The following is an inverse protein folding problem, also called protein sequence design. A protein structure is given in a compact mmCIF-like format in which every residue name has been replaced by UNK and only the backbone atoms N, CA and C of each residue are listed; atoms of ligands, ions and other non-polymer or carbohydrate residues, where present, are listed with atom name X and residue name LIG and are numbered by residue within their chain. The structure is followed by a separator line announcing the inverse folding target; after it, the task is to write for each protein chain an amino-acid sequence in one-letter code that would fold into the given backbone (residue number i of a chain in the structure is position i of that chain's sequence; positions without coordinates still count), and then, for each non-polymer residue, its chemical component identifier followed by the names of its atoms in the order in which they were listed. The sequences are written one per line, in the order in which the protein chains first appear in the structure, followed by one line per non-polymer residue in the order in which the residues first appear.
data_IF_981953302544
#
_entry.id   IF_981953302544
#
_cell.length_a   1.000
_cell.length_b   1.000
_cell.length_c   1.000
_cell.angle_alpha   90.00
_cell.angle_beta   90.00
_cell.angle_gamma   90.00
#
_symmetry.space_group_name_H-M   'P 1'
#
loop_
_entity.id
_entity.type
_entity.pdbx_description
1 polymer ?
#
# COMPACT_ATOMS: atom_id res chain seq x y z
N UNK A 1 10.02 12.76 17.32
CA UNK A 1 8.58 13.44 17.55
C UNK A 1 7.95 12.19 18.72
N UNK A 2 6.77 12.63 19.12
CA UNK A 2 6.50 11.47 21.03
C UNK A 2 5.63 10.45 20.68
N UNK A 3 6.27 9.06 21.08
CA UNK A 3 5.08 8.45 21.13
C UNK A 3 3.51 8.54 22.11
N UNK A 4 2.48 7.87 21.39
CA UNK A 4 1.42 8.45 22.31
C UNK A 4 0.92 7.32 22.56
N UNK A 5 0.35 6.79 23.46
CA UNK A 5 -0.22 5.94 23.98
C UNK A 5 -1.87 6.66 24.93
N UNK A 6 -3.20 5.43 24.69
CA UNK A 6 -3.60 5.95 25.55
C UNK A 6 -4.44 4.64 26.08
N UNK A 7 -5.98 5.15 25.83
CA UNK A 7 -6.98 3.64 26.77
C UNK A 7 -7.80 2.69 25.48
N UNK A 8 -7.46 3.28 24.47
CA UNK A 8 -7.59 2.40 22.91
C UNK A 8 -5.82 1.86 22.59
N UNK A 9 -5.22 2.33 22.81
CA UNK A 9 -3.92 1.89 22.47
C UNK A 9 -2.99 2.74 21.80
N UNK A 10 -1.83 2.55 21.34
CA UNK A 10 -0.68 3.01 21.04
C UNK A 10 -0.51 3.89 19.44
N UNK A 11 -0.13 5.08 19.47
CA UNK A 11 -0.16 5.68 18.05
C UNK A 11 1.23 6.23 17.67
N UNK A 12 1.78 6.70 16.88
CA UNK A 12 2.96 7.56 16.23
C UNK A 12 1.83 8.46 15.85
N UNK A 13 2.60 9.87 16.32
CA UNK A 13 1.59 11.38 15.68
C UNK A 13 2.73 11.72 15.03
N UNK A 14 2.39 11.86 13.66
CA UNK A 14 3.02 12.97 12.56
C UNK A 14 3.83 11.75 11.89
N UNK A 15 3.61 11.02 10.50
CA UNK A 15 4.35 10.27 9.98
C UNK A 15 5.92 11.02 9.41
N UNK A 16 6.51 10.03 9.55
CA UNK A 16 7.79 10.36 9.31
C UNK A 16 9.40 9.69 8.97
N UNK A 17 9.02 8.49 10.66
CA UNK A 17 10.43 8.41 10.85
C UNK A 17 10.35 6.51 10.78
N UNK A 18 10.99 5.98 9.52
CA UNK A 18 10.76 4.08 9.37
C UNK A 18 12.06 3.79 10.28
N UNK A 19 12.53 4.43 10.82
CA UNK A 19 14.15 3.70 11.73
C UNK A 19 13.49 3.97 12.92
N UNK A 20 13.08 4.57 13.37
CA UNK A 20 11.82 4.83 14.94
C UNK A 20 10.79 3.87 14.81
N UNK A 21 10.07 3.42 13.90
CA UNK A 21 8.81 2.76 13.37
C UNK A 21 9.27 1.03 13.97
N UNK A 22 10.66 0.40 13.00
CA UNK A 22 11.79 -0.07 13.28
C UNK A 22 11.94 -0.77 14.30
N UNK A 23 12.56 0.72 15.04
CA UNK A 23 13.06 0.23 16.40
C UNK A 23 11.91 -0.35 17.74
N UNK A 24 11.16 0.08 17.11
CA UNK A 24 9.63 -0.14 17.69
C UNK A 24 8.97 -1.69 17.91
N UNK A 25 9.13 -1.87 16.67
CA UNK A 25 8.88 -3.52 16.05
C UNK A 25 9.65 -4.54 16.74
N UNK A 26 10.77 -4.37 16.62
CA UNK A 26 12.19 -4.85 17.34
C UNK A 26 12.25 -4.76 19.16
N UNK A 27 11.74 -3.65 19.52
CA UNK A 27 11.67 -4.16 21.23
C UNK A 27 10.24 -4.20 21.41
N UNK A 28 8.89 -4.42 20.94
CA UNK A 28 8.04 -5.12 21.23
C UNK A 28 7.73 -6.61 20.88
N UNK A 29 7.85 -7.17 20.10
CA UNK A 29 7.64 -8.40 19.02
C UNK A 29 9.33 -9.09 18.90
N UNK A 30 9.10 -10.58 19.75
CA UNK A 30 10.22 -11.12 19.77
C UNK A 30 10.82 -11.90 17.74
N UNK A 31 11.88 -11.87 17.62
CA UNK A 31 12.15 -12.49 15.93
C UNK A 31 10.88 -14.03 16.30
N UNK A 32 10.93 -14.41 17.53
CA UNK A 32 9.72 -15.89 17.18
C UNK A 32 8.94 -15.28 16.75
N UNK A 33 8.15 -14.28 17.45
CA UNK A 33 7.04 -13.68 16.93
C UNK A 33 6.77 -13.52 15.89
N UNK A 34 7.50 -12.34 15.55
CA UNK A 34 8.04 -12.00 13.75
C UNK A 34 7.32 -13.23 12.90
N UNK A 35 8.60 -14.45 12.86
CA UNK A 35 8.49 -15.73 11.92
C UNK A 35 7.19 -16.26 12.29
N UNK A 36 6.73 -16.42 13.67
CA UNK A 36 5.34 -16.81 13.45
C UNK A 36 4.67 -16.61 12.95
N UNK A 37 4.29 -15.08 12.90
CA UNK A 37 3.18 -14.34 11.92
C UNK A 37 3.30 -14.05 10.70
N UNK A 38 4.37 -14.34 10.22
CA UNK A 38 4.57 -14.27 8.68
C UNK A 38 4.56 -15.57 8.27
N UNK A 39 4.98 -16.83 9.04
CA UNK A 39 4.61 -18.29 8.43
C UNK A 39 2.96 -18.15 8.54
N UNK A 40 2.28 -18.08 9.52
CA UNK A 40 0.99 -17.77 9.91
C UNK A 40 0.23 -17.44 8.52
N UNK A 41 0.16 -16.60 8.37
CA UNK A 41 0.09 -15.49 7.12
C UNK A 41 0.35 -16.11 5.60
N UNK A 42 1.67 -16.70 5.51
CA UNK A 42 1.44 -16.87 4.21
C UNK A 42 0.99 -18.45 3.55
N UNK A 43 1.41 -18.98 5.13
CA UNK A 43 0.57 -20.46 4.65
C UNK A 43 -1.32 -20.33 4.33
N UNK A 44 -1.84 -19.49 5.62
CA UNK A 44 -3.34 -19.52 5.74
C UNK A 44 -3.62 -18.24 4.66
N UNK A 45 -3.00 -17.57 3.63
CA UNK A 45 -3.27 -16.66 2.90
C UNK A 45 -3.74 -17.91 1.50
N UNK A 46 -2.24 -18.55 1.16
CA UNK A 46 -1.93 -19.38 0.44
C UNK A 46 -3.35 -20.73 -0.13
N UNK A 47 -3.78 -21.44 1.57
CA UNK A 47 -4.48 -21.99 1.46
C UNK A 47 -6.10 -21.76 1.04
N UNK A 48 -6.64 -20.26 1.62
CA UNK A 48 -7.58 -19.89 1.29
C UNK A 48 -7.89 -19.45 0.11
N UNK A 49 -6.82 -19.10 -0.56
CA UNK A 49 -6.63 -18.56 -1.77
C UNK A 49 -6.98 -19.46 -2.93
N UNK A 50 -6.04 -20.66 -2.54
CA UNK A 50 -6.37 -22.29 -3.60
C UNK A 50 -7.91 -22.65 -3.17
N UNK A 51 -8.43 -22.24 -2.30
CA UNK A 51 -9.85 -23.22 -1.45
C UNK A 51 -11.05 -21.87 -2.50
N UNK A 52 -11.10 -20.65 -1.82
CA UNK A 52 -11.79 -19.97 -3.13
C UNK A 52 -11.41 -19.43 -4.00
N UNK A 53 -10.30 -20.04 -5.04
CA UNK A 53 -9.76 -19.63 -6.20
C UNK A 53 -9.61 -17.98 -6.75
N UNK A 54 -9.12 -17.52 -5.71
CA UNK A 54 -8.97 -16.31 -6.19
C UNK A 54 -7.28 -15.90 -5.62
N UNK A 55 -6.78 -14.74 -5.47
CA UNK A 55 -6.03 -13.72 -5.81
C UNK A 55 -5.57 -14.39 -4.40
N UNK A 56 -4.14 -14.89 -4.00
CA UNK A 56 -3.60 -14.44 -2.49
C UNK A 56 -2.98 -13.44 -1.78
N UNK A 57 -2.69 -12.45 -2.97
CA UNK A 57 -3.05 -11.23 -2.12
C UNK A 57 -4.28 -10.44 -1.79
N UNK A 58 -5.87 -10.65 -2.22
CA UNK A 58 -6.60 -10.22 -1.98
C UNK A 58 -7.03 -11.16 -0.50
N UNK A 59 -6.66 -12.19 -0.54
CA UNK A 59 -6.80 -12.85 1.12
C UNK A 59 -5.96 -12.79 1.78
N UNK A 60 -4.62 -12.13 1.60
CA UNK A 60 -4.03 -11.53 2.47
C UNK A 60 -4.70 -9.96 2.69
N UNK A 61 -4.99 -9.34 2.40
CA UNK A 61 -6.00 -8.19 2.46
C UNK A 61 -7.28 -8.50 3.30
N UNK A 62 -7.72 -9.30 3.44
CA UNK A 62 -8.63 -9.76 3.91
C UNK A 62 -8.26 -10.32 5.12
N UNK A 63 -7.21 -11.29 5.51
CA UNK A 63 -6.79 -11.01 6.76
C UNK A 63 -6.60 -9.81 7.86
N UNK A 64 -5.44 -9.11 6.79
CA UNK A 64 -5.30 -7.76 7.42
C UNK A 64 -6.53 -6.70 7.72
N UNK A 65 -7.58 -7.30 7.06
CA UNK A 65 -8.97 -6.13 7.27
C UNK A 65 -9.22 -6.94 8.46
N UNK A 66 -9.52 -8.44 8.92
CA UNK A 66 -9.88 -8.81 10.11
C UNK A 66 -9.01 -8.27 11.50
N UNK A 67 -7.42 -8.45 11.13
CA UNK A 67 -7.11 -8.15 12.51
C UNK A 67 -7.35 -6.76 12.59
N UNK A 68 -7.60 -5.61 11.54
CA UNK A 68 -7.92 -4.50 12.05
C UNK A 68 -9.36 -4.76 12.87
N UNK A 69 -10.14 -5.37 12.32
CA UNK A 69 -11.43 -5.34 13.07
C UNK A 69 -11.83 -5.70 14.21
N UNK A 70 -10.75 -6.86 15.03
CA UNK A 70 -10.35 -7.84 16.08
C UNK A 70 -9.18 -6.97 17.25
N UNK A 71 -8.41 -6.80 16.76
CA UNK A 71 -7.13 -6.05 17.52
C UNK A 71 -7.01 -4.94 17.60
N UNK A 72 -7.60 -3.67 17.14
CA UNK A 72 -7.18 -2.40 17.21
C UNK A 72 -8.12 -1.96 17.15
N UNK A 73 -7.84 -0.40 17.26
CA UNK A 73 -9.20 0.64 17.81
C UNK A 73 -9.46 0.35 16.26
N UNK A 74 -10.98 0.86 15.99
CA UNK A 74 -11.63 1.28 14.85
C UNK A 74 -11.09 1.95 13.94
N UNK A 75 -10.73 1.64 12.91
CA UNK A 75 -10.25 1.96 11.73
C UNK A 75 -11.32 3.75 11.38
N UNK A 76 -10.54 4.99 11.22
CA UNK A 76 -11.69 6.02 10.36
C UNK A 76 -11.38 5.95 8.71
N UNK A 77 -11.18 4.59 7.91
CA UNK A 77 -11.02 4.97 6.69
C UNK A 77 -12.47 3.94 6.48
N UNK A 78 -13.26 4.96 5.74
CA UNK A 78 -14.53 4.70 5.36
C UNK A 78 -15.13 4.67 4.13
N UNK A 79 -15.76 4.58 3.15
CA UNK A 79 -16.18 5.37 1.87
C UNK A 79 -16.58 6.78 2.00
N UNK A 80 -15.52 7.87 1.22
CA UNK A 80 -16.01 9.07 1.63
C UNK A 80 -14.80 10.02 2.66
N UNK A 81 -14.21 8.82 3.23
CA UNK A 81 -12.74 9.84 3.65
C UNK A 81 -11.10 9.83 3.35
N UNK A 82 -11.12 11.04 2.76
CA UNK A 82 -9.49 11.21 2.03
C UNK A 82 -8.82 11.72 2.18
N UNK A 83 -8.74 11.88 3.59
CA UNK A 83 -7.59 12.59 4.52
C UNK A 83 -6.27 11.58 4.07
N UNK A 84 -5.69 10.50 4.41
CA UNK A 84 -4.61 9.94 3.92
C UNK A 84 -4.51 9.81 2.18
N UNK A 85 -5.54 10.20 1.66
CA UNK A 85 -5.86 10.28 -0.08
C UNK A 85 -4.84 11.08 -0.39
N UNK A 86 -4.68 11.72 0.17
CA UNK A 86 -3.09 12.42 -0.79
C UNK A 86 -1.85 12.64 -0.04
N UNK A 87 -1.59 11.35 0.52
CA UNK A 87 0.47 10.60 0.44
C UNK A 87 0.54 10.09 -0.89
N UNK A 88 1.95 10.53 -1.06
CA UNK A 88 2.36 9.77 -1.83
C UNK A 88 2.02 7.83 -1.66
N UNK A 89 1.58 7.56 -2.47
CA UNK A 89 1.43 5.67 -2.13
C UNK A 89 2.34 4.99 -3.41
N UNK A 90 2.92 4.40 -2.86
CA UNK A 90 3.77 3.42 -3.54
C UNK A 90 3.53 2.19 -3.29
N UNK A 91 3.52 0.83 -4.20
CA UNK A 91 3.68 -0.35 -4.17
C UNK A 91 4.11 -1.42 -5.05
N UNK A 92 4.22 -2.51 -4.82
CA UNK A 92 5.15 -3.60 -5.42
C UNK A 92 4.09 -3.97 -6.65
N UNK A 93 4.79 -4.80 -7.80
CA UNK A 93 4.33 -5.25 -9.15
C UNK A 93 2.61 -6.17 -8.54
N UNK A 94 3.51 -6.78 -7.91
CA UNK A 94 2.10 -7.90 -6.92
C UNK A 94 0.53 -7.32 -6.96
N UNK A 95 0.82 -6.01 -6.13
CA UNK A 95 -0.22 -5.54 -5.45
C UNK A 95 -0.55 -3.93 -6.74
N UNK A 96 0.14 -3.63 -8.15
CA UNK A 96 -0.22 -3.28 -8.79
C UNK A 96 -1.26 -4.04 -9.44
N UNK A 97 -1.14 -5.45 -9.49
CA UNK A 97 -1.60 -6.56 -10.96
C UNK A 97 -3.10 -6.69 -9.99
N UNK A 98 -3.35 -6.47 -8.71
CA UNK A 98 -3.94 -6.53 -7.44
C UNK A 98 -5.23 -5.29 -7.80
N UNK A 99 -4.43 -4.38 -8.02
CA UNK A 99 -5.44 -3.05 -8.51
C UNK A 99 -5.74 -2.59 -9.53
N UNK A 100 -5.12 -3.51 -11.24
CA UNK A 100 -5.31 -3.13 -12.42
C UNK A 100 -6.86 -4.17 -12.60
N UNK A 101 -6.58 -5.45 -11.56
CA UNK A 101 -7.94 -6.40 -11.75
C UNK A 101 -8.96 -6.16 -10.71
N UNK A 102 -8.78 -5.24 -9.41
CA UNK A 102 -9.79 -4.26 -9.25
C UNK A 102 -10.64 -3.40 -9.82
N UNK A 103 -9.91 -2.75 -10.84
CA UNK A 103 -10.40 -1.90 -11.19
C UNK A 103 -10.98 -2.28 -12.61
N UNK A 104 -11.15 -3.41 -13.41
CA UNK A 104 -11.27 -3.96 -14.01
C UNK A 104 -12.68 -4.65 -13.96
N UNK A 105 -12.78 -5.20 -12.73
CA UNK A 105 -13.89 -6.19 -11.74
C UNK A 105 -15.12 -4.79 -11.49
N UNK A 106 -14.75 -3.62 -11.08
CA UNK A 106 -15.53 -2.42 -11.12
C UNK A 106 -15.37 -1.34 -12.19
N UNK A 107 -15.08 -1.90 -13.05
CA UNK A 107 -15.51 -0.74 -14.23
C UNK A 107 -15.33 0.38 -14.14
N UNK A 108 -13.78 0.27 -13.11
CA UNK A 108 -12.73 1.81 -13.13
C UNK A 108 -12.05 2.17 -14.79
N UNK A 109 -12.24 3.46 -14.57
CA UNK A 109 -11.77 3.80 -16.70
C UNK A 109 -10.49 4.42 -15.64
N UNK A 110 -9.28 3.90 -16.27
CA UNK A 110 -8.01 3.75 -16.42
C UNK A 110 -7.49 5.19 -16.89
N UNK A 111 -8.36 5.36 -18.22
CA UNK A 111 -7.54 6.39 -18.68
C UNK A 111 -8.39 7.93 -17.89
N UNK A 112 -9.70 7.87 -17.71
CA UNK A 112 -10.44 8.58 -16.72
C UNK A 112 -9.40 9.02 -14.96
N UNK A 113 -8.46 7.81 -14.43
CA UNK A 113 -7.89 8.29 -13.27
C UNK A 113 -6.53 9.13 -13.71
N UNK A 114 -5.86 8.44 -15.06
CA UNK A 114 -5.12 9.13 -15.48
C UNK A 114 -5.07 10.49 -15.61
N UNK A 115 -6.10 10.83 -16.78
CA UNK A 115 -6.93 12.21 -16.86
C UNK A 115 -6.75 13.14 -15.81
N UNK A 116 -7.27 12.98 -14.42
CA UNK A 116 -7.60 13.56 -13.44
C UNK A 116 -5.97 13.57 -12.48
N UNK A 117 -5.20 12.86 -12.90
CA UNK A 117 -4.26 12.79 -12.34
C UNK A 117 -2.68 13.60 -12.97
N UNK A 118 -3.03 14.03 -14.12
CA UNK A 118 -2.10 14.73 -15.15
C UNK A 118 -1.48 15.54 -14.71
N UNK A 119 -1.42 16.06 -13.41
CA UNK A 119 -0.51 16.94 -12.83
C UNK A 119 0.52 16.39 -12.06
N UNK A 120 0.35 15.21 -11.23
CA UNK A 120 1.18 14.19 -10.54
C UNK A 120 2.02 13.49 -11.46
N UNK A 121 1.72 12.81 -12.55
CA UNK A 121 1.99 11.66 -13.61
C UNK A 121 2.95 12.67 -14.43
N UNK A 122 2.86 14.31 -14.70
CA UNK A 122 3.64 15.02 -15.31
C UNK A 122 5.36 15.18 -14.78
N UNK A 123 4.93 15.63 -13.29
CA UNK A 123 6.32 15.72 -12.00
C UNK A 123 6.81 14.41 -12.07
N UNK A 124 6.04 13.14 -12.31
CA UNK A 124 7.01 12.00 -12.15
C UNK A 124 7.75 11.63 -13.54
N UNK A 125 6.94 12.01 -14.39
CA UNK A 125 7.66 11.75 -16.16
C UNK A 125 8.79 12.43 -15.56
N UNK A 126 8.86 14.08 -15.38
CA UNK A 126 10.46 14.84 -15.42
C UNK A 126 11.24 13.70 -14.37
N UNK A 127 10.96 13.62 -12.95
CA UNK A 127 11.75 12.85 -12.70
C UNK A 127 12.46 11.35 -13.45
N UNK A 128 11.84 10.50 -13.95
CA UNK A 128 11.92 9.70 -14.44
C UNK A 128 12.78 10.08 -15.86
N UNK A 129 12.56 11.28 -16.95
CA UNK A 129 13.38 11.69 -17.68
C UNK A 129 14.23 11.94 -17.28
N UNK A 130 14.76 12.74 -16.52
CA UNK A 130 16.45 13.06 -15.49
C UNK A 130 17.18 11.90 -15.07
N UNK A 131 16.53 10.46 -15.37
CA UNK A 131 18.07 9.91 -14.99
C UNK A 131 18.39 9.41 -13.66
N UNK A 132 17.52 10.49 -12.71
CA UNK A 132 17.22 10.28 -11.66
C UNK A 132 17.12 8.53 -10.59
N UNK A 133 17.21 7.84 -10.26
CA UNK A 133 17.35 6.63 -9.71
C UNK A 133 16.53 6.93 -7.96
N UNK A 134 15.50 6.23 -8.31
CA UNK A 134 14.62 6.26 -7.93
C UNK A 134 14.82 6.10 -5.67
N UNK A 135 15.91 5.35 -5.64
CA UNK A 135 16.44 4.79 -4.29
C UNK A 135 16.72 6.01 -3.24
N UNK A 136 17.17 7.42 -3.97
CA UNK A 136 17.98 8.37 -4.02
C UNK A 136 16.81 9.34 -2.91
N UNK A 137 15.75 9.71 -3.65
CA UNK A 137 14.50 10.76 -4.14
C UNK A 137 14.08 10.32 -2.78
N UNK A 138 12.91 11.51 -2.57
CA UNK A 138 12.29 11.27 -1.18
C UNK A 138 10.90 11.08 -2.05
N UNK A 139 10.87 10.10 -2.94
CA UNK A 139 9.73 9.77 -4.07
C UNK A 139 8.35 9.88 -3.51
N UNK A 140 8.04 9.53 -2.42
CA UNK A 140 6.93 9.00 -1.92
C UNK A 140 6.74 11.18 -1.27
N UNK A 141 7.50 12.23 -1.05
CA UNK A 141 6.68 13.61 -1.18
C UNK A 141 6.41 14.32 -2.77
N UNK A 142 6.92 13.84 -3.56
CA UNK A 142 7.04 14.65 -4.96
C UNK A 142 5.49 14.78 -5.00
N UNK A 143 4.70 13.94 -4.84
CA UNK A 143 2.88 14.37 -4.93
C UNK A 143 2.34 14.09 -4.03
N UNK A 144 2.72 14.61 -2.44
CA UNK A 144 2.36 14.48 -1.61
C UNK A 144 1.35 16.02 -1.40
N UNK A 145 0.20 15.87 -1.06
CA UNK A 145 -1.02 16.91 -0.96
C UNK A 145 -1.45 16.65 -2.04
N UNK A 146 -1.61 16.35 -3.15
CA UNK A 146 -2.42 15.84 -4.36
C UNK A 146 -2.96 14.60 -3.72
N UNK A 147 -4.34 15.23 -4.40
CA UNK A 147 -5.33 13.43 -4.42
C UNK A 147 -4.55 12.45 -5.04
N UNK A 148 -4.98 10.95 -4.55
CA UNK A 148 -4.42 9.41 -4.88
C UNK A 148 -5.29 9.95 -6.17
N UNK A 149 -4.24 9.59 -7.22
CA UNK A 149 -5.30 8.63 -8.61
C UNK A 149 -6.49 8.33 -8.44
N UNK A 150 -6.73 7.41 -7.75
CA UNK A 150 -7.90 6.62 -7.59
C UNK A 150 -8.98 6.96 -6.61
N UNK A 151 -8.45 8.39 -6.30
CA UNK A 151 -9.80 9.30 -5.34
C UNK A 151 -11.02 9.50 -6.47
N UNK A 152 -12.41 9.57 -6.26
CA UNK A 152 -13.12 9.80 -6.94
C UNK A 152 -13.32 11.71 -6.72
N UNK A 153 -14.38 11.82 -7.39
CA UNK A 153 -14.51 13.44 -7.10
C UNK A 153 -15.35 13.44 -5.68
N UNK A 154 -15.95 12.29 -5.44
CA UNK A 154 -16.98 12.33 -3.84
C UNK A 154 -16.17 11.62 -2.90
N UNK A 155 -14.72 11.82 -3.13
CA UNK A 155 -13.91 10.90 -1.81
C UNK A 155 -13.47 9.73 -1.61
N UNK A 156 -13.86 8.60 -2.70
CA UNK A 156 -14.30 7.61 -2.32
C UNK A 156 -12.74 6.88 -2.95
N UNK A 157 -12.31 5.94 -2.41
CA UNK A 157 -11.29 5.47 -3.09
C UNK A 157 -11.69 3.96 -3.84
N UNK A 158 -11.79 3.88 -5.57
CA UNK A 158 -12.44 3.16 -6.51
C UNK A 158 -11.74 2.19 -6.17
N UNK A 159 -11.02 1.77 -5.39
CA UNK A 159 -9.73 0.54 -5.08
C UNK A 159 -9.57 0.22 -4.18
N UNK A 160 -10.44 0.28 -3.31
CA UNK A 160 -10.20 0.11 -1.97
C UNK A 160 -10.28 -1.26 -1.81
N UNK A 161 -10.64 -2.22 -1.84
CA UNK A 161 -10.37 -3.62 -1.46
C UNK A 161 -9.12 -4.17 -1.91
N UNK A 162 -8.62 -3.27 -2.88
CA UNK A 162 -7.35 -3.79 -3.50
C UNK A 162 -6.23 -2.66 -3.06
N UNK A 163 -6.41 -1.71 -1.66
CA UNK A 163 -5.49 -0.64 -1.97
C UNK A 163 -3.70 -1.28 -1.50
N UNK A 164 -2.90 -0.73 -1.54
CA UNK A 164 -2.17 -0.91 -1.34
C UNK A 164 -1.50 -1.14 -0.10
N UNK A 165 -0.30 -2.11 0.55
CA UNK A 165 0.20 -1.83 1.94
C UNK A 165 0.33 -0.54 2.07
N UNK A 166 0.88 0.40 1.76
CA UNK A 166 1.33 1.71 1.71
C UNK A 166 0.01 2.26 2.25
N UNK A 167 -1.30 2.34 1.75
CA UNK A 167 -2.53 2.89 1.87
C UNK A 167 -3.02 2.14 3.33
N UNK A 168 -2.17 0.45 3.97
CA UNK A 168 -3.38 0.68 5.38
C UNK A 168 -2.40 0.58 6.75
N UNK A 169 -0.82 0.92 6.08
CA UNK A 169 0.03 1.45 7.03
C UNK A 169 -0.42 2.61 7.66
N UNK A 170 -0.98 3.61 6.78
CA UNK A 170 -1.27 4.99 6.80
C UNK A 170 -2.31 5.24 7.20
N UNK A 171 -3.32 5.01 8.15
CA UNK A 171 -4.58 5.28 8.88
C UNK A 171 -4.97 6.49 9.88
N UNK A 172 -5.66 6.83 9.98
CA UNK A 172 -6.08 7.89 11.42
C UNK A 172 -6.73 7.42 11.99
N UNK A 173 -6.74 6.66 13.16
CA UNK A 173 -7.46 6.34 14.44
C UNK A 173 -7.89 7.51 15.08
N UNK A 174 -9.51 6.94 15.35
CA UNK A 174 -10.39 8.19 16.55
C UNK A 174 -10.68 9.47 16.09
N UNK A 175 -11.42 9.65 15.07
CA UNK A 175 -12.16 11.00 14.26
C UNK A 175 -10.73 12.36 14.03
N UNK A 176 -9.52 12.05 13.59
CA UNK A 176 -8.66 12.62 13.36
C UNK A 176 -8.52 13.09 11.88
N UNK A 177 -9.37 13.07 11.29
CA UNK A 177 -9.42 12.66 9.75
C UNK A 177 -10.22 13.76 9.25
N UNK A 178 -10.74 15.02 10.57
CA UNK A 178 -11.28 15.80 9.89
C UNK A 178 -10.46 17.13 9.74
N UNK A 179 -9.42 17.39 9.87
CA UNK A 179 -8.26 18.17 9.60
C UNK A 179 -8.10 18.11 7.86
N UNK A 180 -8.25 19.31 7.00
CA UNK A 180 -6.92 18.62 5.89
C UNK A 180 -5.78 18.58 5.71
N UNK A 181 -4.94 18.29 6.96
CA UNK A 181 -3.31 18.51 6.75
C UNK A 181 -2.47 17.01 7.23
N UNK A 182 -2.07 16.67 6.49
CA UNK A 182 -1.52 14.85 6.77
C UNK A 182 -0.86 14.86 7.64
N UNK A 183 -0.41 16.11 8.74
CA UNK A 183 0.26 16.25 9.66
C UNK A 183 -0.39 15.26 11.15
N UNK A 184 -1.26 15.18 10.69
CA UNK A 184 -2.76 14.34 11.36
C UNK A 184 -2.99 12.64 11.09
N UNK A 185 -2.24 12.54 9.94
CA UNK A 185 -2.61 11.61 10.05
C UNK A 185 -1.21 9.93 10.24
N UNK A 186 -1.78 9.47 11.52
CA UNK A 186 -1.35 8.52 12.31
C UNK A 186 -0.83 7.55 11.29
N UNK A 187 0.60 6.62 11.67
CA UNK A 187 0.83 5.63 11.47
C UNK A 187 1.01 4.32 12.27
N UNK A 188 -0.20 3.68 12.99
CA UNK A 188 -0.06 2.44 13.90
C UNK A 188 0.12 1.07 12.79
N UNK A 189 0.74 0.35 13.38
CA UNK A 189 1.59 -0.39 12.23
C UNK A 189 0.74 -1.91 13.90
N UNK A 190 0.36 -2.99 13.31
CA UNK A 190 0.13 -4.38 14.09
C UNK A 190 1.48 -5.19 14.03
N UNK A 191 1.62 -6.35 14.23
CA UNK A 191 2.35 -7.37 13.97
C UNK A 191 2.25 -7.76 12.76
N UNK A 192 1.04 -7.94 12.05
CA UNK A 192 0.78 -8.28 10.73
C UNK A 192 1.29 -7.54 9.90
N UNK A 193 1.43 -6.16 9.59
CA UNK A 193 1.70 -5.42 8.87
C UNK A 193 3.04 -5.24 8.62
N UNK A 194 3.80 -5.04 9.88
CA UNK A 194 5.30 -4.76 9.83
C UNK A 194 5.85 -6.17 9.58
N UNK A 195 5.19 -7.37 9.01
CA UNK A 195 5.87 -8.71 8.18
C UNK A 195 5.02 -8.64 7.12
N UNK A 196 4.05 -7.64 6.67
CA UNK A 196 3.08 -7.72 5.20
C UNK A 196 4.39 -7.69 4.17
N UNK A 197 5.11 -6.67 4.11
CA UNK A 197 6.05 -6.49 2.72
C UNK A 197 6.72 -7.74 2.68
N UNK A 198 7.56 -8.80 3.59
CA UNK A 198 7.82 -9.98 3.33
C UNK A 198 7.27 -11.04 2.89
N UNK A 199 5.64 -11.06 3.26
CA UNK A 199 4.08 -12.01 2.76
C UNK A 199 4.68 -11.69 1.62
N UNK A 200 4.37 -10.13 0.87
CA UNK A 200 3.68 -10.04 -0.45
C UNK A 200 5.24 -10.49 -1.23
N UNK A 201 6.44 -10.14 -0.92
CA UNK A 201 7.45 -10.61 -1.67
C UNK A 201 7.06 -12.26 -1.39
N UNK A 202 6.89 -13.00 -0.66
CA UNK A 202 6.42 -14.37 -0.75
C UNK A 202 5.62 -15.19 -1.62
N UNK A 203 4.73 -13.97 -1.73
CA UNK A 203 3.53 -14.25 -2.65
C UNK A 203 4.20 -14.20 -4.06
N UNK A 204 4.54 -12.95 -4.25
CA UNK A 204 5.49 -12.54 -5.64
C UNK A 204 6.05 -13.77 -6.11
N UNK A 205 7.45 -14.37 -5.40
CA UNK A 205 7.93 -15.07 -5.41
C UNK A 205 7.46 -16.72 -6.16
N UNK A 206 6.44 -17.16 -5.21
CA UNK A 206 5.42 -18.60 -5.20
C UNK A 206 4.81 -18.14 -7.04
N UNK A 207 4.12 -17.25 -7.28
CA UNK A 207 3.45 -16.85 -7.98
C UNK A 207 4.67 -16.74 -9.07
N UNK A 208 5.65 -16.55 -9.36
CA UNK A 208 6.81 -16.58 -10.47
C UNK A 208 7.02 -17.70 -10.98
N UNK A 209 7.38 -18.06 -12.51
CA UNK A 209 7.97 -19.07 -12.52
C UNK A 209 9.31 -19.62 -12.30
N UNK A 210 9.51 -20.83 -11.80
CA UNK A 210 10.84 -21.04 -11.46
C UNK A 210 11.86 -20.82 -12.32
N UNK A 211 12.17 -20.79 -13.60
CA UNK A 211 13.14 -20.62 -13.96
C UNK A 211 13.38 -18.72 -13.90
N UNK A 212 12.98 -17.73 -13.57
CA UNK A 212 13.11 -16.57 -13.11
C UNK A 212 13.13 -16.11 -11.75
N UNK A 213 12.44 -17.34 -10.84
CA UNK A 213 12.88 -17.17 -9.19
C UNK A 213 13.95 -16.64 -8.56
N UNK A 214 15.44 -17.24 -9.97
CA UNK A 214 16.85 -16.86 -9.34
C UNK A 214 17.29 -15.19 -9.69
N UNK A 215 16.38 -14.47 -10.22
CA UNK A 215 16.23 -12.41 -10.36
C UNK A 215 15.46 -12.35 -9.15
N UNK A 216 14.86 -12.89 -8.29
CA UNK A 216 13.77 -12.46 -7.20
C UNK A 216 15.16 -12.05 -5.95
N UNK A 217 15.59 -10.64 -5.49
CA UNK A 217 16.20 -10.12 -4.47
C UNK A 217 15.38 -10.18 -3.02
N UNK A 218 14.43 -10.46 -3.07
CA UNK A 218 13.60 -10.70 -1.63
C UNK A 218 12.83 -9.53 -1.33
N UNK A 219 13.63 -7.63 -1.38
CA UNK A 219 13.05 -7.12 -1.56
C UNK A 219 12.67 -6.73 -3.00
N UNK A 220 10.90 -5.96 -2.71
CA UNK A 220 10.41 -5.79 -4.04
C UNK A 220 10.76 -4.40 -4.65
N UNK A 221 10.93 -4.11 -6.05
CA UNK A 221 10.67 -2.52 -6.14
C UNK A 221 9.41 -2.21 -6.22
N UNK A 222 9.64 -1.44 -5.25
CA UNK A 222 8.26 -0.58 -5.21
C UNK A 222 8.12 0.76 -5.99
N UNK A 223 7.11 0.84 -6.55
CA UNK A 223 7.46 2.44 -7.41
C UNK A 223 5.68 3.37 -7.21
N UNK A 224 5.51 4.53 -7.08
CA UNK A 224 4.50 5.51 -7.09
C UNK A 224 3.41 4.64 -8.31
N UNK A 225 1.94 5.09 -7.29
CA UNK A 225 0.75 4.99 -8.47
C UNK A 225 0.97 5.48 -9.80
N UNK A 226 1.11 6.18 -9.56
CA UNK A 226 1.55 7.16 -10.84
C UNK A 226 2.75 7.05 -11.97
N UNK A 227 3.67 6.61 -11.35
CA UNK A 227 5.05 5.49 -12.42
C UNK A 227 4.14 4.40 -12.73
N UNK A 228 3.18 3.67 -12.24
CA UNK A 228 2.79 2.53 -12.54
C UNK A 228 1.76 3.09 -13.50
N UNK A 229 0.76 3.89 -13.69
CA UNK A 229 0.31 4.23 -14.37
C UNK A 229 0.86 4.66 -16.36
N UNK A 230 2.24 5.71 -15.85
CA UNK A 230 3.05 5.91 -16.74
C UNK A 230 3.22 4.29 -17.51
N UNK A 231 3.74 3.23 -16.91
CA UNK A 231 4.11 2.52 -17.56
C UNK A 231 2.75 1.32 -18.21
N UNK A 232 1.66 1.27 -17.39
CA UNK A 232 0.09 0.78 -17.89
C UNK A 232 0.17 1.47 -19.44
N UNK A 233 0.60 2.63 -19.28
CA UNK A 233 0.31 3.71 -20.86
C UNK A 233 0.67 2.94 -21.61
N UNK A 234 2.01 3.48 -21.30
CA UNK A 234 3.67 3.16 -22.47
C UNK A 234 3.18 1.62 -23.07
N UNK A 235 2.86 0.50 -21.93
CA UNK A 235 2.85 -0.82 -22.63
C UNK A 235 1.72 -0.91 -23.75
N UNK A 236 -0.07 -0.02 -23.22
CA UNK A 236 -0.62 -0.02 -24.15
C UNK A 236 -0.62 0.59 -25.21
N UNK A 237 -0.17 1.75 -25.10
CA UNK A 237 0.33 2.46 -26.58
C UNK A 237 1.02 1.28 -27.43
N UNK A 238 1.72 0.62 -27.32
CA UNK A 238 3.00 -0.32 -27.79
C UNK A 238 2.09 -1.47 -28.17
N UNK A 239 0.77 -2.04 -27.68
CA UNK A 239 0.15 -2.89 -28.37
C UNK A 239 -1.05 -2.54 -29.55
N UNK A 240 -0.67 -1.07 -29.77
CA UNK A 240 -1.85 -0.43 -30.98
C UNK A 240 -1.14 0.24 -31.74
N UNK A 241 0.73 -0.32 -31.80
CA UNK A 241 1.25 -0.14 -32.82
C UNK A 241 1.34 -1.21 -33.07
#
# INVERSE_FOLDING_TARGET
MSLKTDQNGMFIYGMTNTDELSGFLKHKFSEHQVQQSYDYLVEATKEKARSEKTSPLRIFWQHLKKVFNEGVPPLQCHRGCAHCCHTGVSCTQLEWDGILKNAEENGVDLNAVMERSQRTLNKVEEVLKSGKKLEHEEWHRLVINQPCPFLSDEGACEVYEDRPLDCRMVVAFRGICESKKLEHAQRGVVLEEAVGATVIAKLQHDLTPKFKRRKFRGTQPIKLLQHWLILWRDKNKKKIK
#
